data_IF_356859453224
#
_entry.id   IF_356859453224
#
_cell.length_a   1.000
_cell.length_b   1.000
_cell.length_c   1.000
_cell.angle_alpha   90.00
_cell.angle_beta   90.00
_cell.angle_gamma   90.00
#
_symmetry.space_group_name_H-M   'P 1'
#
loop_
_entity.id
_entity.type
_entity.pdbx_description
1 polymer ?
#
# COMPACT_ATOMS: atom_id res chain seq x y z
N UNK A 1 19.30 13.81 -35.20
CA UNK A 1 18.83 12.60 -34.98
C UNK A 1 17.98 11.73 -33.50
N UNK A 2 16.77 12.02 -33.62
CA UNK A 2 16.07 11.59 -32.11
C UNK A 2 16.59 9.96 -32.24
N UNK A 3 16.71 9.46 -31.42
CA UNK A 3 17.61 7.80 -30.82
C UNK A 3 16.22 7.22 -31.05
N UNK A 4 16.21 5.73 -30.97
CA UNK A 4 15.17 5.33 -30.99
C UNK A 4 15.15 4.53 -29.19
N UNK A 5 13.89 5.41 -28.93
CA UNK A 5 14.09 4.94 -27.08
C UNK A 5 13.95 4.04 -26.60
N UNK A 6 14.63 3.73 -25.72
CA UNK A 6 14.81 2.23 -25.27
C UNK A 6 13.22 1.69 -24.95
N UNK A 7 12.23 0.78 -25.47
CA UNK A 7 10.98 0.54 -25.02
C UNK A 7 11.18 -0.51 -23.77
N UNK A 8 10.20 -0.42 -22.93
CA UNK A 8 9.99 -1.25 -22.02
C UNK A 8 10.19 -2.93 -22.65
N UNK A 9 10.22 -3.49 -21.65
CA UNK A 9 10.77 -5.12 -22.12
C UNK A 9 9.03 -5.83 -22.11
N UNK A 10 9.00 -6.92 -23.06
CA UNK A 10 7.94 -7.25 -23.39
C UNK A 10 7.60 -8.28 -21.80
N UNK A 11 9.23 -8.84 -21.01
CA UNK A 11 9.37 -8.91 -19.83
C UNK A 11 8.52 -8.51 -18.47
N UNK A 12 9.00 -7.94 -18.79
CA UNK A 12 8.49 -6.52 -17.80
C UNK A 12 6.73 -6.75 -17.63
N UNK A 13 6.77 -6.30 -18.66
CA UNK A 13 4.89 -5.98 -19.07
C UNK A 13 4.20 -7.64 -18.50
N UNK A 14 4.74 -8.45 -19.26
CA UNK A 14 4.33 -9.82 -18.93
C UNK A 14 4.08 -10.01 -17.82
N UNK A 15 5.28 -10.17 -16.40
CA UNK A 15 5.56 -10.22 -15.02
C UNK A 15 4.64 -9.06 -14.40
N UNK A 16 4.41 -8.03 -14.40
CA UNK A 16 3.26 -6.85 -14.05
C UNK A 16 2.29 -7.00 -14.76
N UNK A 17 1.74 -7.24 -15.86
CA UNK A 17 0.52 -7.01 -16.98
C UNK A 17 -1.18 -8.33 -16.35
N UNK A 18 -0.31 -9.32 -15.39
CA UNK A 18 -1.57 -10.00 -15.21
C UNK A 18 -2.30 -9.28 -12.89
N UNK A 19 -1.73 -8.33 -12.85
CA UNK A 19 -2.55 -7.67 -11.56
C UNK A 19 -2.83 -6.53 -12.56
N UNK A 20 -2.17 -5.88 -13.08
CA UNK A 20 -2.23 -4.21 -13.29
C UNK A 20 -1.96 -3.82 -15.40
N UNK A 21 -2.78 -4.82 -16.05
CA UNK A 21 -2.75 -5.25 -17.40
C UNK A 21 -3.14 -3.67 -18.22
N UNK A 22 -3.91 -2.66 -17.93
CA UNK A 22 -4.23 -1.15 -18.50
C UNK A 22 -3.15 -0.16 -17.66
N UNK A 23 -2.71 -0.59 -16.61
CA UNK A 23 -1.65 0.57 -15.81
C UNK A 23 -0.65 0.94 -16.97
N UNK A 24 0.18 2.34 -17.31
CA UNK A 24 0.45 2.42 -17.92
C UNK A 24 2.14 2.07 -17.64
N UNK A 25 2.36 1.50 -16.81
CA UNK A 25 3.61 0.74 -16.35
C UNK A 25 3.83 -0.26 -17.48
N UNK A 26 2.26 -1.06 -17.90
CA UNK A 26 2.66 -1.66 -18.41
C UNK A 26 2.39 -1.86 -20.28
N UNK A 27 1.86 -0.47 -20.50
CA UNK A 27 2.12 -0.24 -21.93
C UNK A 27 3.64 0.23 -22.61
N UNK A 28 3.84 -0.03 -24.04
CA UNK A 28 4.56 0.62 -24.54
C UNK A 28 3.93 1.77 -25.23
N UNK A 29 5.03 2.88 -25.37
CA UNK A 29 5.26 4.15 -25.29
C UNK A 29 4.14 4.27 -27.04
N UNK A 30 2.90 5.12 -26.66
CA UNK A 30 2.01 5.43 -27.51
C UNK A 30 1.33 6.18 -27.13
N UNK A 31 -0.14 6.60 -27.99
CA UNK A 31 -1.28 7.37 -27.39
C UNK A 31 -1.83 6.65 -26.45
N UNK A 32 -2.24 5.59 -26.41
CA UNK A 32 -3.09 4.82 -24.95
C UNK A 32 -1.78 5.48 -23.36
N UNK A 33 -0.43 5.36 -23.70
CA UNK A 33 0.32 5.49 -22.42
C UNK A 33 0.54 7.14 -22.43
N UNK A 34 0.60 7.72 -23.62
CA UNK A 34 0.50 8.89 -23.05
C UNK A 34 -1.18 9.88 -22.37
N UNK A 35 -1.76 9.44 -22.88
CA UNK A 35 -2.83 9.26 -22.08
C UNK A 35 -3.27 9.33 -20.29
N UNK A 36 -3.11 7.87 -20.35
CA UNK A 36 -2.61 7.32 -18.98
C UNK A 36 -1.75 8.17 -17.98
N UNK A 37 -0.62 8.29 -18.44
CA UNK A 37 0.64 9.49 -17.89
C UNK A 37 0.34 11.28 -17.71
N UNK A 38 -0.87 11.36 -18.62
CA UNK A 38 -1.36 12.42 -18.49
C UNK A 38 -2.19 12.81 -17.32
N UNK A 39 -3.09 12.12 -16.90
CA UNK A 39 -3.57 11.82 -15.57
C UNK A 39 -3.08 11.86 -14.30
N UNK A 40 -1.90 11.31 -14.27
CA UNK A 40 -1.00 11.49 -13.14
C UNK A 40 -0.24 12.40 -13.11
N UNK A 41 0.05 13.45 -13.99
CA UNK A 41 1.31 14.40 -14.66
C UNK A 41 0.94 15.21 -13.11
N UNK A 42 -0.40 15.70 -12.85
CA UNK A 42 -0.35 16.69 -11.84
C UNK A 42 -0.78 16.34 -10.04
N UNK A 43 0.03 15.00 -10.27
CA UNK A 43 0.26 14.33 -8.63
C UNK A 43 1.94 14.55 -8.01
N UNK A 44 2.64 15.28 -9.29
CA UNK A 44 3.62 15.37 -9.03
C UNK A 44 4.34 17.01 -9.24
N UNK A 45 3.02 18.11 -8.99
CA UNK A 45 3.47 19.23 -9.42
C UNK A 45 3.41 19.76 -7.86
N UNK A 46 4.33 20.85 -8.03
CA UNK A 46 3.93 21.34 -6.26
C UNK A 46 3.29 21.90 -5.55
N UNK A 47 2.31 21.97 -6.21
CA UNK A 47 1.30 22.80 -5.79
C UNK A 47 0.32 21.43 -4.97
N UNK A 48 0.44 20.31 -5.75
CA UNK A 48 -0.17 18.96 -5.26
C UNK A 48 0.58 18.00 -4.16
N UNK A 49 2.17 18.46 -3.96
CA UNK A 49 2.87 17.93 -3.13
C UNK A 49 2.66 18.89 -1.86
N UNK A 50 2.55 20.27 -1.88
CA UNK A 50 2.50 20.77 -0.79
C UNK A 50 0.86 21.19 0.19
N UNK A 51 -0.36 20.90 -0.84
CA UNK A 51 -1.30 21.24 -0.67
C UNK A 51 -2.04 20.01 -0.26
N UNK A 52 -2.03 18.74 -0.87
CA UNK A 52 -2.29 17.49 -1.01
C UNK A 52 -1.62 16.76 -0.03
N UNK A 53 -0.30 16.65 -0.47
CA UNK A 53 1.02 15.36 -0.31
C UNK A 53 1.11 15.40 1.01
N UNK A 54 1.76 16.80 1.32
CA UNK A 54 2.37 17.10 2.48
C UNK A 54 1.77 17.17 3.86
N UNK A 55 0.58 17.19 3.95
CA UNK A 55 -0.33 17.99 5.08
C UNK A 55 -0.84 15.91 5.58
N UNK A 56 -1.37 14.98 4.25
CA UNK A 56 -1.64 13.44 4.60
C UNK A 56 -0.09 12.95 5.41
N UNK A 57 0.92 13.45 4.87
CA UNK A 57 2.25 12.81 4.99
C UNK A 57 2.25 12.83 6.47
N UNK A 58 2.08 14.43 6.74
CA UNK A 58 2.71 14.59 7.82
C UNK A 58 1.33 13.84 9.44
N UNK A 59 0.44 14.03 8.54
CA UNK A 59 -0.68 13.03 9.48
C UNK A 59 -0.07 11.41 9.48
N UNK A 60 0.26 10.74 8.62
CA UNK A 60 0.39 9.31 8.81
C UNK A 60 2.25 9.57 9.40
N UNK A 61 2.92 10.77 9.72
CA UNK A 61 3.95 10.51 10.01
C UNK A 61 4.04 10.76 11.87
N UNK A 62 3.02 11.58 12.10
CA UNK A 62 2.41 11.70 13.34
C UNK A 62 1.98 10.70 14.31
N UNK A 63 0.98 9.74 13.43
CA UNK A 63 0.60 8.53 14.05
C UNK A 63 1.76 7.24 14.32
N UNK A 64 3.05 7.37 13.78
CA UNK A 64 4.17 6.65 13.80
C UNK A 64 4.83 6.85 14.88
N UNK A 65 4.43 8.48 14.72
CA UNK A 65 5.36 9.01 16.36
C UNK A 65 4.72 8.59 17.82
N UNK A 66 3.17 8.85 17.56
CA UNK A 66 2.39 7.97 18.83
C UNK A 66 2.79 6.31 18.76
N UNK A 67 2.77 5.82 17.76
CA UNK A 67 3.17 3.88 17.55
C UNK A 67 4.73 3.91 18.31
N UNK A 68 5.33 4.52 18.01
CA UNK A 68 6.90 4.62 18.39
C UNK A 68 6.77 4.73 20.19
N UNK A 69 6.39 6.13 20.72
CA UNK A 69 6.15 6.29 21.90
C UNK A 69 5.84 5.27 22.62
N UNK A 70 4.05 4.66 22.35
CA UNK A 70 3.85 3.35 22.89
C UNK A 70 4.50 2.08 22.85
N UNK A 71 5.78 1.87 21.81
CA UNK A 71 6.51 0.74 21.31
C UNK A 71 7.48 0.99 22.61
N UNK A 72 8.27 2.63 22.29
CA UNK A 72 9.32 2.40 23.55
C UNK A 72 8.83 2.35 24.54
N UNK A 73 7.49 2.95 25.26
CA UNK A 73 7.44 2.79 26.94
C UNK A 73 7.46 1.38 27.28
N UNK A 74 6.83 0.17 26.38
CA UNK A 74 6.44 -0.94 27.02
C UNK A 74 7.89 -1.80 25.85
N UNK A 75 8.53 -0.76 25.94
CA UNK A 75 10.04 -1.96 25.59
C UNK A 75 11.26 -1.44 26.66
N UNK A 76 10.94 -0.19 27.33
CA UNK A 76 11.78 -0.06 28.08
C UNK A 76 13.36 -0.30 27.96
N UNK A 77 13.74 0.02 27.16
CA UNK A 77 15.08 0.28 26.71
C UNK A 77 15.27 -0.60 25.61
N UNK A 78 14.85 -1.85 25.52
CA UNK A 78 15.02 -2.98 24.14
C UNK A 78 14.93 -2.72 23.31
N UNK A 79 15.53 -3.21 21.85
CA UNK A 79 15.22 -3.13 20.54
C UNK A 79 13.95 -3.43 20.12
N UNK A 80 12.93 -2.81 18.81
CA UNK A 80 12.43 -3.64 18.44
C UNK A 80 12.36 -3.38 17.10
N UNK A 81 11.99 -3.95 15.62
CA UNK A 81 11.78 -3.74 14.76
C UNK A 81 10.50 -2.62 14.14
N UNK A 82 11.16 -1.61 13.68
CA UNK A 82 10.59 -0.47 12.73
C UNK A 82 9.73 -0.86 11.29
N UNK A 83 10.28 -1.88 10.53
CA UNK A 83 9.91 -2.01 9.38
C UNK A 83 8.62 -1.82 8.95
N UNK A 84 8.03 -2.74 9.84
CA UNK A 84 6.39 -2.68 9.25
C UNK A 84 5.76 -1.84 9.30
N UNK A 85 6.03 -0.85 10.87
CA UNK A 85 5.52 0.37 11.37
C UNK A 85 5.62 1.34 10.15
N UNK A 86 7.08 1.56 9.57
CA UNK A 86 7.33 2.47 8.28
C UNK A 86 6.20 1.70 6.93
N UNK A 87 6.41 0.80 7.03
CA UNK A 87 5.53 0.17 5.65
C UNK A 87 4.46 0.57 5.81
N UNK A 88 3.43 0.70 6.75
CA UNK A 88 2.22 0.56 6.81
C UNK A 88 1.90 2.25 7.15
N UNK A 89 2.99 2.76 7.56
CA UNK A 89 2.89 4.40 7.79
C UNK A 89 3.33 5.01 6.40
N UNK A 90 3.96 4.68 5.41
CA UNK A 90 3.78 5.02 4.06
C UNK A 90 2.56 4.40 3.61
N UNK A 91 2.55 3.41 3.65
CA UNK A 91 0.74 3.01 3.18
C UNK A 91 -0.44 3.62 3.46
N UNK A 92 -0.39 4.41 4.85
CA UNK A 92 -1.60 5.21 4.88
C UNK A 92 -1.19 6.36 4.73
N UNK A 93 -0.03 6.62 4.04
CA UNK A 93 0.03 8.24 3.52
C UNK A 93 -0.13 8.29 2.51
N UNK A 94 -0.17 7.06 1.51
CA UNK A 94 -0.54 6.73 -0.04
C UNK A 94 -1.95 6.77 0.34
N UNK A 95 -2.47 6.04 0.53
CA UNK A 95 -4.13 5.93 1.01
C UNK A 95 -4.77 7.83 0.96
N UNK A 96 -3.94 8.12 2.66
CA UNK A 96 -4.60 9.52 2.69
C UNK A 96 -4.04 10.46 1.87
N UNK A 97 -3.68 10.81 0.67
CA UNK A 97 -3.30 11.39 -0.40
C UNK A 97 -3.69 10.90 -1.76
N UNK A 98 -4.15 9.67 -1.77
CA UNK A 98 -5.08 9.12 -2.82
C UNK A 98 -6.27 9.29 -2.78
N UNK A 99 -7.13 8.76 -1.83
CA UNK A 99 -8.52 8.69 -1.45
C UNK A 99 -9.25 9.20 -0.67
N UNK A 100 -8.01 10.12 0.32
CA UNK A 100 -8.85 10.79 1.81
C UNK A 100 -9.34 10.35 2.83
N UNK A 101 -10.45 10.59 3.12
CA UNK A 101 -11.67 10.14 3.78
C UNK A 101 -12.11 9.38 3.24
N UNK A 102 -12.34 9.27 2.21
CA UNK A 102 -13.26 8.13 1.28
C UNK A 102 -12.63 6.85 1.00
N UNK A 103 -11.91 6.45 1.63
CA UNK A 103 -11.16 5.62 2.73
C UNK A 103 -11.25 5.29 4.37
N UNK A 104 -12.33 4.61 4.93
CA UNK A 104 -12.62 4.97 6.50
C UNK A 104 -11.05 4.45 7.26
N UNK A 105 -10.30 3.08 6.61
CA UNK A 105 -9.50 1.93 7.24
C UNK A 105 -8.05 2.43 6.97
N UNK A 106 -6.90 2.65 7.71
CA UNK A 106 -5.58 2.35 7.51
C UNK A 106 -4.83 1.26 8.46
N UNK A 107 -4.00 0.95 7.80
CA UNK A 107 -2.98 -0.45 8.40
C UNK A 107 -2.31 0.19 9.68
N UNK A 108 -2.14 1.06 10.14
CA UNK A 108 -1.19 1.92 11.45
C UNK A 108 -2.15 1.74 12.46
N UNK A 109 -3.37 2.54 12.40
CA UNK A 109 -4.04 2.76 13.45
C UNK A 109 -4.88 1.73 14.10
N UNK A 110 -5.01 0.60 13.39
CA UNK A 110 -5.19 -0.79 14.24
C UNK A 110 -3.78 -1.07 15.30
N UNK A 111 -2.70 -1.18 14.74
CA UNK A 111 -1.57 -1.32 15.69
C UNK A 111 -1.25 -0.62 16.59
N UNK A 112 -1.44 0.64 16.55
CA UNK A 112 -1.44 1.74 17.57
C UNK A 112 -2.68 1.63 18.11
N UNK A 113 -4.17 1.47 18.31
CA UNK A 113 -4.59 0.98 19.14
C UNK A 113 -5.07 -0.24 20.07
N UNK A 114 -4.11 -1.33 19.44
CA UNK A 114 -3.72 -2.61 20.01
C UNK A 114 -2.71 -1.54 21.33
N UNK A 115 -1.82 -1.35 21.00
CA UNK A 115 -0.64 -0.91 21.62
C UNK A 115 -1.22 -0.34 23.02
N UNK A 116 -2.32 0.52 22.35
CA UNK A 116 -2.85 1.78 23.87
C UNK A 116 -3.65 0.47 24.95
N UNK A 117 -4.34 -0.60 24.31
CA UNK A 117 -5.15 -1.40 25.62
C UNK A 117 -4.27 -2.67 25.87
N UNK A 118 -2.71 -2.78 26.12
CA UNK A 118 -1.82 -3.43 26.72
C UNK A 118 -2.12 -3.34 28.01
N UNK A 119 -2.08 -4.04 28.80
CA UNK A 119 -2.06 -4.14 30.75
C UNK A 119 -0.73 -3.92 31.01
N UNK A 120 -0.44 -4.34 32.54
CA UNK A 120 1.30 -4.09 32.63
C UNK A 120 1.12 -5.56 32.54
N UNK A 121 0.32 -6.30 32.91
CA UNK A 121 0.70 -7.93 32.73
C UNK A 121 1.47 -8.13 31.35
N UNK A 122 0.61 -8.25 30.60
CA UNK A 122 1.05 -8.31 29.31
C UNK A 122 2.61 -7.58 28.89
N UNK A 123 2.66 -6.24 28.92
CA UNK A 123 3.59 -5.39 29.29
C UNK A 123 4.73 -6.73 29.54
N UNK A 124 4.50 -6.96 30.51
CA UNK A 124 6.02 -7.77 31.17
C UNK A 124 6.03 -9.02 30.37
N UNK A 125 5.33 -9.84 30.31
CA UNK A 125 4.95 -10.95 29.23
C UNK A 125 5.92 -10.43 28.03
N UNK A 126 5.96 -9.26 27.51
CA UNK A 126 6.56 -9.01 26.31
C UNK A 126 8.05 -9.05 26.36
N UNK A 127 8.52 -8.71 27.58
CA UNK A 127 9.75 -8.27 27.78
C UNK A 127 10.35 -9.31 28.34
N UNK A 128 10.09 -10.57 28.80
CA UNK A 128 10.06 -11.84 29.57
C UNK A 128 10.12 -12.15 28.20
N UNK A 129 9.84 -12.41 27.25
CA UNK A 129 9.50 -13.00 26.18
C UNK A 129 11.56 -12.92 25.25
N UNK A 130 11.95 -11.88 25.50
CA UNK A 130 13.24 -11.21 24.64
C UNK A 130 14.54 -11.87 25.95
N UNK A 131 15.12 -12.65 25.06
CA UNK A 131 16.40 -13.45 25.39
C UNK A 131 17.62 -12.00 25.18
N UNK A 132 18.43 -11.55 26.05
CA UNK A 132 19.00 -9.98 26.16
C UNK A 132 20.02 -10.04 24.57
N UNK A 133 20.12 -9.26 23.83
CA UNK A 133 20.07 -9.01 23.01
C UNK A 133 18.87 -9.01 21.44
N UNK A 134 18.20 -9.52 21.88
CA UNK A 134 16.84 -9.79 20.56
C UNK A 134 16.22 -8.08 20.70
N UNK A 135 15.22 -8.38 19.84
CA UNK A 135 14.28 -7.53 19.60
C UNK A 135 13.00 -8.16 20.18
N UNK A 136 12.41 -7.43 20.77
CA UNK A 136 10.66 -7.57 21.32
C UNK A 136 9.99 -7.24 20.04
N UNK A 137 9.00 -8.67 19.90
CA UNK A 137 8.14 -8.75 19.09
C UNK A 137 6.86 -8.19 19.42
N UNK A 138 5.94 -6.92 19.11
CA UNK A 138 4.92 -6.36 19.11
C UNK A 138 3.63 -7.10 18.51
N UNK A 139 2.62 -7.46 19.10
CA UNK A 139 1.28 -8.32 18.88
C UNK A 139 0.91 -7.32 16.56
N UNK A 140 1.20 -8.20 15.78
CA UNK A 140 0.24 -7.55 14.73
C UNK A 140 -1.11 -7.94 14.58
N UNK A 141 -1.64 -6.49 14.43
CA UNK A 141 -3.23 -6.70 14.46
C UNK A 141 -3.65 -6.75 12.68
N UNK A 142 -4.34 -7.89 12.42
CA UNK A 142 -4.95 -7.68 10.81
C UNK A 142 -5.36 -6.27 10.76
N UNK A 143 -4.84 -5.98 9.17
CA UNK A 143 -5.39 -4.88 8.23
C UNK A 143 -6.70 -4.90 7.87
N UNK A 144 -7.69 -3.88 7.38
CA UNK A 144 -8.66 -4.23 6.87
C UNK A 144 -8.78 -4.62 5.39
N UNK A 145 -9.14 -5.89 4.48
CA UNK A 145 -9.41 -6.58 3.62
C UNK A 145 -9.38 -6.17 2.56
N UNK A 146 -9.77 -4.52 2.62
CA UNK A 146 -9.36 -3.73 1.16
C UNK A 146 -8.16 -3.07 0.93
N UNK A 147 -7.22 -3.32 2.01
CA UNK A 147 -6.27 -2.65 2.25
C UNK A 147 -4.77 -4.14 1.99
N UNK A 148 -5.57 -4.41 2.46
CA UNK A 148 -4.68 -6.21 2.35
C UNK A 148 -4.70 -6.82 0.92
N UNK A 149 -6.10 -6.50 -0.06
CA UNK A 149 -5.96 -7.31 -1.34
C UNK A 149 -5.21 -6.38 -2.41
N UNK A 150 -5.27 -5.30 -2.40
CA UNK A 150 -4.25 -4.53 -3.08
C UNK A 150 -2.78 -5.31 -2.73
N UNK A 151 -2.03 -5.41 -1.46
CA UNK A 151 -0.73 -5.79 -1.05
C UNK A 151 -0.60 -7.03 -1.56
N UNK A 152 -1.73 -8.20 -0.91
CA UNK A 152 -1.64 -9.67 -1.70
C UNK A 152 -1.51 -9.70 -3.00
N UNK A 153 -1.89 -8.73 -3.75
CA UNK A 153 -1.71 -8.90 -5.68
C UNK A 153 -0.05 -8.51 -5.83
N UNK A 154 0.46 -7.99 -4.92
CA UNK A 154 2.12 -7.78 -5.12
C UNK A 154 3.46 -9.00 -4.82
N UNK A 155 2.40 -9.65 -3.93
CA UNK A 155 3.25 -11.04 -3.63
C UNK A 155 3.13 -11.90 -5.01
N UNK A 156 2.10 -11.84 -5.51
CA UNK A 156 1.84 -12.25 -6.94
C UNK A 156 2.93 -12.32 -8.17
N UNK A 157 3.28 -10.85 -7.97
CA UNK A 157 4.11 -10.93 -9.08
C UNK A 157 5.61 -11.30 -9.01
N UNK A 158 5.73 -10.85 -7.85
CA UNK A 158 7.64 -11.79 -7.13
C UNK A 158 7.14 -12.96 -7.55
N UNK A 159 6.27 -14.56 -7.18
CA UNK A 159 6.45 -15.38 -7.79
C UNK A 159 6.27 -15.72 -9.47
N UNK A 160 5.84 -14.92 -9.98
CA UNK A 160 5.69 -14.77 -11.69
C UNK A 160 6.74 -14.54 -11.93
N UNK A 161 7.85 -13.06 -11.33
CA UNK A 161 8.81 -13.23 -11.79
C UNK A 161 10.14 -13.82 -12.08
N UNK A 162 10.05 -15.18 -10.70
CA UNK A 162 10.82 -15.88 -11.09
C UNK A 162 10.77 -17.34 -11.82
N UNK A 163 8.93 -17.19 -12.71
CA UNK A 163 8.76 -18.02 -13.30
C UNK A 163 9.58 -18.63 -14.44
N UNK A 164 10.42 -17.58 -15.09
CA UNK A 164 10.78 -17.55 -16.41
C UNK A 164 9.99 -17.34 -17.63
N UNK A 165 8.47 -17.38 -17.24
CA UNK A 165 7.72 -17.93 -18.14
C UNK A 165 6.05 -16.91 -18.01
N UNK A 166 5.90 -15.75 -17.73
CA UNK A 166 5.47 -14.55 -16.79
C UNK A 166 3.77 -15.21 -17.50
N UNK A 167 3.42 -15.29 -18.31
CA UNK A 167 2.02 -15.57 -19.25
C UNK A 167 1.38 -16.62 -18.94
N UNK A 168 2.24 -18.00 -18.64
CA UNK A 168 1.60 -19.15 -18.10
C UNK A 168 1.55 -18.98 -16.60
N UNK A 169 2.72 -18.83 -16.07
CA UNK A 169 2.40 -18.25 -14.41
C UNK A 169 1.49 -17.38 -14.04
N UNK A 170 0.78 -16.47 -14.55
CA UNK A 170 -0.85 -15.40 -14.37
C UNK A 170 -1.43 -16.46 -15.18
N UNK A 171 -1.53 -17.57 -15.61
CA UNK A 171 -2.60 -17.72 -16.16
C UNK A 171 -2.89 -18.80 -15.50
N UNK A 172 -1.79 -19.87 -14.84
CA UNK A 172 -2.38 -20.59 -13.37
C UNK A 172 -2.74 -19.93 -12.37
N UNK A 173 -1.72 -19.02 -12.26
CA UNK A 173 -2.35 -18.00 -11.17
C UNK A 173 -3.72 -17.47 -10.98
N UNK A 174 -4.24 -17.41 -12.24
CA UNK A 174 -5.40 -16.34 -12.22
C UNK A 174 -6.92 -17.70 -11.69
N UNK A 175 -6.24 -18.82 -12.43
CA UNK A 175 -7.34 -20.11 -12.06
C UNK A 175 -7.91 -20.05 -10.58
N UNK A 176 -6.56 -20.01 -9.65
CA UNK A 176 -6.63 -19.80 -7.93
C UNK A 176 -8.19 -18.93 -7.49
N UNK A 177 -8.67 -19.63 -7.04
CA UNK A 177 -10.18 -18.49 -5.99
C UNK A 177 -9.54 -17.82 -5.05
N UNK A 178 -8.26 -17.76 -4.81
CA UNK A 178 -7.80 -17.30 -3.66
C UNK A 178 -7.71 -15.54 -4.23
N UNK A 179 -6.94 -15.56 -5.41
CA UNK A 179 -5.93 -14.86 -6.78
C UNK A 179 -7.36 -13.70 -7.31
N UNK A 180 -8.84 -14.78 -7.27
CA UNK A 180 -9.77 -14.23 -8.01
C UNK A 180 -10.36 -13.44 -7.05
N UNK A 181 -10.84 -13.86 -5.93
CA UNK A 181 -11.32 -13.40 -4.34
C UNK A 181 -10.78 -11.91 -4.62
N UNK A 182 -9.22 -11.97 -4.28
CA UNK A 182 -8.75 -10.69 -3.95
C UNK A 182 -8.78 -9.57 -5.08
N UNK A 183 -8.37 -10.28 -6.34
CA UNK A 183 -9.00 -9.13 -7.47
C UNK A 183 -10.12 -8.46 -7.47
N UNK A 184 -11.33 -9.72 -7.08
CA UNK A 184 -12.76 -8.57 -7.26
C UNK A 184 -12.78 -7.93 -6.27
N UNK A 185 -12.38 -8.07 -4.91
CA UNK A 185 -11.99 -6.90 -3.84
C UNK A 185 -11.62 -6.03 -4.09
N UNK A 186 -10.47 -5.85 -4.85
CA UNK A 186 -9.82 -5.00 -5.60
C UNK A 186 -10.76 -3.63 -6.61
N UNK A 187 -11.09 -4.79 -7.41
CA UNK A 187 -11.76 -4.44 -7.87
C UNK A 187 -13.01 -3.67 -8.19
N UNK A 188 -13.45 -4.03 -7.21
CA UNK A 188 -14.82 -3.76 -6.49
C UNK A 188 -14.76 -2.01 -5.32
N UNK A 189 -13.23 -2.30 -4.94
CA UNK A 189 -13.12 -1.15 -3.97
C UNK A 189 -12.92 0.11 -4.71
N UNK A 190 -11.85 -0.16 -6.15
CA UNK A 190 -11.66 0.72 -7.28
C UNK A 190 -12.88 1.13 -7.87
N UNK A 191 -14.30 0.94 -7.98
CA UNK A 191 -15.43 1.30 -8.70
C UNK A 191 -16.07 2.09 -7.63
N UNK A 192 -15.96 1.71 -6.08
CA UNK A 192 -16.71 2.35 -5.23
C UNK A 192 -15.90 3.98 -4.98
N UNK A 193 -14.62 3.79 -5.24
CA UNK A 193 -13.56 5.12 -4.95
C UNK A 193 -14.00 5.93 -6.62
N UNK A 194 -14.33 5.47 -7.32
CA UNK A 194 -14.52 6.05 -8.84
C UNK A 194 -15.70 6.67 -8.71
N UNK A 195 -16.62 6.33 -8.05
CA UNK A 195 -18.08 6.37 -7.80
C UNK A 195 -17.98 7.66 -6.43
N UNK A 196 -17.56 7.46 -5.70
CA UNK A 196 -17.63 8.56 -4.80
C UNK A 196 -16.38 9.66 -5.29
N UNK A 197 -15.99 9.46 -5.94
CA UNK A 197 -15.15 10.98 -6.85
C UNK A 197 -16.15 11.53 -7.82
N UNK A 198 -16.68 11.09 -8.60
CA UNK A 198 -17.83 11.63 -9.62
C UNK A 198 -18.90 12.19 -8.50
N UNK A 199 -19.31 11.77 -7.33
CA UNK A 199 -20.17 12.44 -6.66
C UNK A 199 -19.99 13.62 -6.38
N UNK A 200 -18.49 13.22 -5.46
CA UNK A 200 -18.05 14.83 -5.29
C UNK A 200 -17.88 15.70 -6.04
N UNK A 201 -17.34 15.57 -7.39
CA UNK A 201 -17.08 16.01 -8.13
C UNK A 201 -18.65 16.92 -8.65
N UNK A 202 -19.66 16.43 -8.41
CA UNK A 202 -20.75 16.63 -9.15
C UNK A 202 -21.43 17.82 -8.19
N UNK A 203 -20.90 17.16 -6.65
CA UNK A 203 -21.54 18.25 -5.22
C UNK A 203 -20.89 19.68 -5.44
N UNK A 204 -19.48 19.77 -5.15
CA UNK A 204 -18.65 20.82 -5.19
C UNK A 204 -18.38 21.88 -6.48
N UNK A 205 -19.51 21.88 -7.56
CA UNK A 205 -19.64 21.91 -8.65
C UNK A 205 -20.85 23.28 -8.78
N UNK A 206 -21.34 23.30 -7.39
CA UNK A 206 -22.19 24.55 -6.94
C UNK A 206 -21.94 25.08 -6.19
#
# INVERSE_FOLDING_TARGET
>A
MRRKEFERSDFSIDVLGGEAPKFHINLKTGPEWKAHRRLLQDLMAPKFLHNVAAPNIYKSASNLIELWKEKAQIAAGRPFSAEQDIFYTALDAVYDFGFGDGLAHRALIPQLERLRTINKEEMQELRDQVVEGNEIKFPLEPIHPAIEAPLASADNVTGVAGSGFPKLAWWFKGLQPKVKKMRALRDDFLKEQATKAVERSQSDGT
#
